data_IF_741667670003
#
_entry.id   IF_741667670003
#
_cell.length_a   1.000
_cell.length_b   1.000
_cell.length_c   1.000
_cell.angle_alpha   90.00
_cell.angle_beta   90.00
_cell.angle_gamma   90.00
#
_symmetry.space_group_name_H-M   'P 1'
#
loop_
_entity.id
_entity.type
_entity.pdbx_description
1 polymer ?
#
# COMPACT_ATOMS: atom_id res chain seq x y z
N UNK A 1 -42.72 -19.49 -24.57
CA UNK A 1 -42.25 -17.63 -25.77
C UNK A 1 -42.13 -16.51 -24.90
N UNK A 2 -40.91 -16.38 -24.17
CA UNK A 2 -41.08 -14.86 -23.83
C UNK A 2 -39.31 -14.90 -23.27
N UNK A 3 -38.64 -13.97 -24.14
CA UNK A 3 -37.53 -13.31 -24.26
C UNK A 3 -37.31 -12.81 -23.39
N UNK A 4 -36.69 -12.79 -22.03
CA UNK A 4 -35.30 -11.94 -21.13
C UNK A 4 -35.12 -10.94 -21.81
N UNK A 5 -34.82 -10.00 -22.10
CA UNK A 5 -34.02 -8.98 -22.53
C UNK A 5 -33.03 -8.57 -21.63
N UNK A 6 -32.23 -8.69 -21.67
CA UNK A 6 -30.84 -8.41 -20.49
C UNK A 6 -30.25 -7.24 -20.99
N UNK A 7 -31.03 -6.01 -20.60
CA UNK A 7 -31.09 -4.57 -20.82
C UNK A 7 -29.41 -4.12 -19.84
N UNK A 8 -28.63 -4.21 -20.86
CA UNK A 8 -26.77 -3.80 -20.39
C UNK A 8 -27.07 -2.67 -20.35
N UNK A 9 -26.97 -1.57 -18.97
CA UNK A 9 -26.87 -0.53 -18.76
C UNK A 9 -25.40 0.24 -19.07
N UNK A 10 -25.24 0.32 -20.48
CA UNK A 10 -23.97 1.12 -20.70
C UNK A 10 -24.11 2.40 -19.86
N UNK A 11 -23.59 2.99 -18.00
CA UNK A 11 -23.48 4.19 -18.24
C UNK A 11 -22.47 4.58 -18.18
N UNK A 12 -22.44 5.68 -19.09
CA UNK A 12 -21.82 6.68 -19.22
C UNK A 12 -20.72 7.00 -18.36
N UNK A 13 -19.48 6.81 -18.61
CA UNK A 13 -18.36 7.57 -17.99
C UNK A 13 -18.43 8.67 -18.32
N UNK A 14 -18.81 9.54 -17.16
CA UNK A 14 -18.33 10.79 -17.75
C UNK A 14 -17.24 11.32 -18.27
N UNK A 15 -16.69 11.57 -19.92
CA UNK A 15 -15.29 11.89 -20.63
C UNK A 15 -15.96 13.19 -20.02
N UNK A 16 -14.90 13.62 -19.13
CA UNK A 16 -14.11 15.52 -19.27
C UNK A 16 -13.71 16.27 -20.38
N UNK A 17 -13.75 15.72 -21.65
CA UNK A 17 -12.93 16.12 -22.88
C UNK A 17 -13.80 17.00 -23.57
N UNK A 18 -14.94 17.06 -22.68
CA UNK A 18 -15.81 18.23 -23.69
C UNK A 18 -16.57 19.41 -23.12
N UNK A 19 -15.45 20.23 -23.28
CA UNK A 19 -16.46 21.59 -23.11
C UNK A 19 -14.81 22.84 -23.41
N UNK A 20 -14.47 22.88 -24.42
CA UNK A 20 -13.79 23.68 -25.22
C UNK A 20 -14.87 25.12 -25.41
N UNK A 21 -14.27 25.66 -24.98
CA UNK A 21 -15.04 27.42 -25.13
C UNK A 21 -14.32 27.81 -26.03
N UNK A 22 -14.81 28.29 -27.16
CA UNK A 22 -14.44 28.68 -28.36
C UNK A 22 -13.70 29.95 -28.17
N UNK A 23 -12.97 30.29 -28.08
CA UNK A 23 -12.07 31.75 -28.28
C UNK A 23 -11.29 31.68 -29.69
N UNK A 24 -11.49 33.23 -30.44
CA UNK A 24 -11.56 33.26 -32.03
C UNK A 24 -9.64 32.96 -32.44
N UNK A 25 -9.17 32.33 -34.00
CA UNK A 25 -8.58 32.48 -34.36
C UNK A 25 -7.43 33.70 -34.38
N UNK A 26 -6.39 33.25 -34.47
CA UNK A 26 -5.19 34.05 -35.41
C UNK A 26 -4.14 33.06 -35.48
N UNK A 27 -3.62 33.38 -36.50
CA UNK A 27 -2.56 32.10 -37.54
C UNK A 27 -1.09 32.18 -36.92
N UNK A 28 -0.98 30.91 -37.48
CA UNK A 28 0.99 31.22 -37.56
C UNK A 28 1.09 29.67 -37.43
N UNK A 29 1.47 28.99 -38.73
CA UNK A 29 2.14 27.85 -38.99
C UNK A 29 3.55 27.57 -38.48
N UNK A 30 4.31 27.45 -37.77
CA UNK A 30 5.48 26.89 -37.64
C UNK A 30 5.43 24.98 -37.29
N UNK A 31 6.33 24.01 -38.17
CA UNK A 31 6.57 23.08 -37.86
C UNK A 31 7.96 22.35 -37.48
N UNK A 32 7.97 21.86 -36.14
CA UNK A 32 8.71 22.38 -35.05
C UNK A 32 8.28 21.09 -34.19
N UNK A 33 9.32 19.57 -34.48
CA UNK A 33 9.31 18.36 -34.11
C UNK A 33 9.64 18.78 -32.19
N UNK A 34 8.30 18.48 -31.65
CA UNK A 34 8.63 18.55 -30.24
C UNK A 34 10.16 18.08 -29.89
N UNK A 35 11.01 18.40 -28.56
CA UNK A 35 12.10 17.85 -28.18
C UNK A 35 10.94 16.93 -27.07
N UNK A 36 11.55 15.38 -26.72
CA UNK A 36 11.21 14.64 -26.10
C UNK A 36 12.23 15.36 -24.52
N UNK A 37 11.20 15.14 -23.39
CA UNK A 37 11.70 16.24 -22.27
C UNK A 37 12.30 15.10 -21.64
N UNK A 38 13.61 14.95 -21.77
CA UNK A 38 14.40 13.87 -20.84
C UNK A 38 14.15 14.65 -19.54
N UNK A 39 13.46 14.38 -18.66
CA UNK A 39 13.92 14.57 -17.20
C UNK A 39 15.35 14.30 -17.07
N UNK A 40 15.99 15.22 -16.34
CA UNK A 40 17.62 15.56 -15.96
C UNK A 40 16.90 14.39 -14.32
N UNK A 41 17.41 13.19 -14.34
CA UNK A 41 17.03 12.56 -12.70
C UNK A 41 18.00 13.83 -11.93
N UNK A 42 17.28 14.15 -10.56
CA UNK A 42 18.17 15.27 -9.79
C UNK A 42 18.11 13.58 -8.78
N UNK A 43 19.36 13.54 -8.61
CA UNK A 43 20.12 12.38 -7.68
C UNK A 43 20.22 13.29 -6.31
N UNK A 44 18.89 13.15 -5.60
CA UNK A 44 18.92 13.52 -4.14
C UNK A 44 19.43 12.71 -3.31
N UNK A 45 20.18 12.50 -2.41
CA UNK A 45 20.28 11.66 -1.67
C UNK A 45 19.71 11.98 -0.30
N UNK A 46 18.76 12.70 0.23
CA UNK A 46 17.40 12.71 1.43
C UNK A 46 16.12 13.09 1.13
N UNK A 47 16.14 13.05 2.07
CA UNK A 47 14.49 14.10 2.31
C UNK A 47 14.87 15.58 2.43
N UNK A 48 16.25 15.53 2.91
CA UNK A 48 16.60 17.28 3.03
C UNK A 48 16.58 17.91 1.32
N UNK A 49 16.64 17.36 -0.12
CA UNK A 49 16.93 17.62 -1.56
C UNK A 49 15.34 17.98 -1.65
N UNK A 50 14.07 17.37 -1.21
CA UNK A 50 13.14 17.61 -1.70
C UNK A 50 12.40 18.61 -1.36
N UNK A 51 13.25 20.35 0.07
CA UNK A 51 13.14 20.99 -0.25
C UNK A 51 11.36 21.60 0.37
N UNK A 52 11.19 20.27 1.64
CA UNK A 52 10.23 20.30 2.58
C UNK A 52 9.91 21.26 3.55
N UNK A 53 9.19 21.96 4.25
CA UNK A 53 8.89 22.79 5.31
C UNK A 53 9.65 22.32 6.64
N UNK A 54 10.43 23.42 7.38
CA UNK A 54 11.48 22.82 8.20
C UNK A 54 10.75 21.65 9.30
N UNK A 55 9.51 21.88 9.86
CA UNK A 55 8.33 21.15 10.43
C UNK A 55 8.33 19.55 9.93
N UNK A 56 7.91 19.51 8.86
CA UNK A 56 8.30 18.30 8.16
C UNK A 56 9.47 17.56 8.20
N UNK A 57 10.45 18.37 7.60
CA UNK A 57 11.76 17.55 7.88
C UNK A 57 12.27 17.27 9.27
N UNK A 58 11.61 17.80 10.11
CA UNK A 58 12.02 17.60 11.84
C UNK A 58 10.81 16.30 12.19
N UNK A 59 9.94 16.31 11.72
CA UNK A 59 8.56 15.32 12.25
C UNK A 59 9.68 13.87 11.19
N UNK A 60 9.80 14.15 10.37
CA UNK A 60 10.79 12.72 9.32
C UNK A 60 11.73 12.63 10.43
N UNK A 61 12.44 13.47 10.66
CA UNK A 61 13.97 12.71 11.68
C UNK A 61 13.62 12.17 13.08
N UNK A 62 12.26 12.92 13.33
CA UNK A 62 12.33 12.35 14.74
C UNK A 62 11.21 11.33 14.49
N UNK A 63 10.69 10.47 13.49
CA UNK A 63 10.09 9.60 13.40
C UNK A 63 11.09 8.48 12.84
N UNK A 64 12.13 8.79 12.91
CA UNK A 64 13.51 7.46 12.08
C UNK A 64 13.48 7.63 11.26
N UNK A 65 12.66 8.50 10.10
CA UNK A 65 12.54 8.24 8.62
C UNK A 65 14.05 9.06 8.19
N UNK A 66 15.37 8.50 8.17
CA UNK A 66 16.79 9.08 7.98
C UNK A 66 16.74 9.50 6.79
N UNK A 67 16.10 8.18 5.64
CA UNK A 67 16.67 8.18 4.25
C UNK A 67 14.92 7.98 3.88
N UNK A 68 14.63 8.46 2.27
CA UNK A 68 14.03 8.19 1.92
C UNK A 68 14.20 6.77 0.96
N UNK A 69 13.21 5.31 2.03
CA UNK A 69 13.34 4.37 1.23
C UNK A 69 14.58 3.98 1.03
N UNK A 70 15.87 4.12 1.27
CA UNK A 70 16.48 3.92 1.48
C UNK A 70 17.01 1.99 2.00
N UNK A 71 16.75 0.96 0.79
CA UNK A 71 17.58 -0.29 1.42
C UNK A 71 18.96 -0.04 1.92
N UNK A 72 19.39 -0.46 2.99
CA UNK A 72 20.57 0.10 3.74
C UNK A 72 21.80 -0.47 3.04
N UNK A 73 22.37 0.29 2.67
CA UNK A 73 23.58 0.44 2.16
C UNK A 73 24.52 -0.07 2.92
N UNK A 74 25.13 -1.38 2.65
CA UNK A 74 26.13 -1.97 3.05
C UNK A 74 27.16 -1.05 3.31
N UNK A 75 27.65 -0.76 3.86
CA UNK A 75 28.93 0.36 4.28
C UNK A 75 30.09 -0.12 2.89
N UNK A 76 29.80 0.49 1.38
CA UNK A 76 30.37 0.31 0.64
C UNK A 76 31.95 0.39 1.00
N UNK A 77 31.93 1.62 1.74
CA UNK A 77 33.68 1.88 2.40
C UNK A 77 33.74 0.57 2.89
N UNK A 78 33.55 -0.06 3.65
CA UNK A 78 33.74 -1.36 4.52
C UNK A 78 34.12 -2.24 3.22
N UNK A 79 33.41 -2.64 2.46
CA UNK A 79 33.47 -4.05 1.02
C UNK A 79 34.88 -3.20 0.18
N UNK A 80 34.63 -1.97 0.09
CA UNK A 80 35.98 -1.63 -0.68
C UNK A 80 37.47 -1.48 -0.06
N UNK A 81 37.38 -1.40 0.88
CA UNK A 81 38.32 -1.79 2.14
C UNK A 81 38.95 -3.28 2.22
N UNK A 82 38.12 -4.17 1.92
CA UNK A 82 38.42 -5.71 2.48
C UNK A 82 38.50 -6.25 0.93
N UNK A 83 37.82 -5.65 -0.36
CA UNK A 83 38.49 -5.91 -1.15
C UNK A 83 39.76 -5.56 -2.01
N UNK A 84 40.00 -3.86 -1.59
CA UNK A 84 41.62 -3.45 -2.26
C UNK A 84 42.53 -4.45 -1.39
N UNK A 85 42.40 -5.16 -0.19
CA UNK A 85 43.26 -5.66 0.25
C UNK A 85 43.34 -7.19 -0.18
N UNK A 86 42.67 -7.39 -0.95
CA UNK A 86 42.83 -8.86 -0.88
C UNK A 86 42.58 -9.52 -2.32
N UNK A 87 43.10 -8.59 -3.66
CA UNK A 87 43.06 -8.63 -5.18
C UNK A 87 44.09 -8.33 -6.03
N UNK A 88 44.97 -8.30 -6.19
CA UNK A 88 45.64 -7.72 -7.05
C UNK A 88 45.52 -7.28 -8.78
N UNK A 89 43.70 -8.25 -8.93
CA UNK A 89 43.37 -7.97 -10.53
C UNK A 89 42.85 -6.26 -10.91
N UNK A 90 43.06 -5.59 -11.19
CA UNK A 90 41.95 -4.18 -11.97
C UNK A 90 40.96 -4.77 -12.82
N UNK A 91 41.01 -5.35 -13.54
CA UNK A 91 39.88 -6.12 -14.30
C UNK A 91 38.50 -6.84 -13.63
N UNK A 92 39.13 -7.33 -12.40
CA UNK A 92 37.87 -8.11 -12.01
C UNK A 92 37.32 -6.49 -10.67
N UNK A 93 38.06 -5.40 -11.06
CA UNK A 93 36.87 -4.53 -10.00
C UNK A 93 35.82 -3.84 -10.77
N UNK A 94 37.06 -3.59 -12.14
CA UNK A 94 35.68 -2.49 -13.28
C UNK A 94 34.29 -3.93 -13.54
N UNK A 95 34.73 -5.07 -13.53
CA UNK A 95 33.49 -6.02 -13.75
C UNK A 95 32.64 -5.91 -12.52
N UNK A 96 33.12 -6.28 -11.38
CA UNK A 96 32.38 -6.10 -9.78
C UNK A 96 31.70 -4.72 -9.83
N UNK A 97 32.53 -3.38 -10.19
CA UNK A 97 31.87 -1.91 -10.06
C UNK A 97 30.67 -2.06 -11.34
N UNK A 98 31.09 -2.55 -12.51
CA UNK A 98 29.73 -2.91 -13.62
C UNK A 98 28.70 -3.12 -13.18
N UNK A 99 28.81 -4.35 -12.08
CA UNK A 99 27.62 -5.11 -11.67
C UNK A 99 27.06 -4.94 -10.65
N UNK A 100 27.80 -4.37 -9.59
CA UNK A 100 27.39 -3.00 -8.51
C UNK A 100 26.53 -2.42 -9.32
N UNK A 101 26.66 -1.10 -10.05
CA UNK A 101 25.88 -0.40 -10.91
C UNK A 101 25.12 -1.05 -11.76
N UNK A 102 25.24 -1.90 -11.88
CA UNK A 102 24.02 -2.61 -13.17
C UNK A 102 23.11 -2.83 -12.19
N UNK A 103 23.14 -3.28 -10.94
CA UNK A 103 22.67 -3.33 -9.69
C UNK A 103 21.52 -2.43 -9.17
N UNK A 104 22.25 -1.19 -8.89
CA UNK A 104 21.71 -0.16 -8.61
C UNK A 104 21.01 0.97 -9.56
N UNK A 105 20.89 0.31 -10.68
CA UNK A 105 20.23 1.38 -11.82
C UNK A 105 18.48 0.67 -11.54
N UNK A 106 18.43 -0.14 -10.89
CA UNK A 106 16.80 -1.42 -10.07
C UNK A 106 16.61 -0.15 -8.99
N UNK A 107 17.22 0.03 -8.87
CA UNK A 107 16.35 0.79 -7.19
C UNK A 107 15.79 2.70 -6.81
N UNK A 108 15.18 2.90 -7.97
CA UNK A 108 14.58 4.41 -7.95
C UNK A 108 13.64 4.40 -6.28
N UNK A 109 13.72 4.91 -5.19
CA UNK A 109 12.67 4.47 -4.17
C UNK A 109 11.53 5.65 -4.97
N UNK A 110 10.36 5.17 -4.77
CA UNK A 110 9.14 5.66 -5.31
C UNK A 110 9.32 6.96 -4.79
N UNK A 111 9.78 7.24 -4.05
CA UNK A 111 9.82 8.16 -3.24
C UNK A 111 10.36 9.11 -3.78
N UNK A 112 11.88 9.56 -4.54
CA UNK A 112 12.84 10.41 -4.89
C UNK A 112 11.91 10.47 -6.34
N UNK A 113 11.02 9.31 -7.07
CA UNK A 113 10.54 9.98 -8.22
C UNK A 113 9.00 11.01 -8.35
N UNK A 114 8.53 10.19 -6.92
CA UNK A 114 6.73 11.26 -6.90
C UNK A 114 7.07 12.36 -5.86
N UNK A 115 7.51 12.31 -4.92
CA UNK A 115 7.63 13.44 -3.98
C UNK A 115 8.14 14.91 -4.84
N UNK A 116 8.97 14.64 -5.53
CA UNK A 116 9.45 16.16 -6.12
C UNK A 116 7.86 16.89 -7.07
N UNK A 117 6.94 15.76 -7.68
CA UNK A 117 6.47 15.94 -8.72
C UNK A 117 5.14 16.28 -7.78
N UNK A 118 4.69 15.36 -7.14
CA UNK A 118 3.17 15.63 -5.98
C UNK A 118 3.72 17.10 -4.88
N UNK A 119 4.97 17.31 -4.82
CA UNK A 119 4.69 18.71 -3.90
C UNK A 119 4.51 20.32 -4.96
N UNK A 120 4.54 19.33 -6.12
CA UNK A 120 4.38 20.79 -7.46
C UNK A 120 2.80 20.61 -7.96
N UNK A 121 2.05 19.90 -7.23
CA UNK A 121 0.81 20.17 -7.47
C UNK A 121 0.01 19.11 -8.55
N UNK A 122 1.39 18.45 -9.51
CA UNK A 122 1.35 17.45 -10.51
C UNK A 122 -0.23 16.35 -9.95
N UNK A 123 -0.78 15.61 -10.35
CA UNK A 123 -1.81 14.45 -10.51
C UNK A 123 -0.37 13.35 -10.83
N UNK A 124 -0.73 12.18 -10.15
CA UNK A 124 0.20 11.02 -9.87
C UNK A 124 -0.49 9.77 -9.63
N UNK A 125 -0.11 8.96 -10.57
CA UNK A 125 -0.38 7.48 -10.70
C UNK A 125 0.76 7.04 -10.28
N UNK A 126 0.69 5.70 -9.09
CA UNK A 126 1.72 5.23 -8.85
C UNK A 126 1.69 3.73 -8.23
N UNK A 127 2.17 2.65 -9.10
CA UNK A 127 2.30 1.59 -8.35
C UNK A 127 3.23 0.98 -8.09
N UNK A 128 3.02 0.67 -6.82
CA UNK A 128 4.96 0.05 -6.60
C UNK A 128 4.68 -0.84 -4.93
N UNK A 129 5.37 -2.16 -4.95
CA UNK A 129 5.35 -2.66 -4.04
C UNK A 129 4.55 -2.42 -2.88
N UNK A 130 3.93 -3.22 -2.00
CA UNK A 130 4.05 -3.01 -0.36
C UNK A 130 4.89 -3.16 0.05
N UNK A 131 5.17 -1.61 1.27
CA UNK A 131 6.12 -0.99 2.06
C UNK A 131 7.41 -0.44 1.24
N UNK A 132 7.07 0.25 0.00
CA UNK A 132 8.08 0.84 -0.42
C UNK A 132 7.84 2.28 -0.23
N UNK A 133 6.86 2.85 0.66
CA UNK A 133 7.05 4.25 0.93
C UNK A 133 5.59 4.73 0.96
N UNK A 134 4.75 4.05 -0.01
CA UNK A 134 3.73 4.96 -1.35
C UNK A 134 2.74 5.74 0.14
N UNK A 135 2.77 6.08 0.86
CA UNK A 135 1.65 6.20 2.24
C UNK A 135 2.23 7.74 2.42
N UNK A 136 4.04 7.56 2.75
CA UNK A 136 4.84 8.64 3.01
C UNK A 136 4.58 9.52 1.36
N UNK A 137 4.69 9.04 0.46
CA UNK A 137 4.51 10.37 -0.81
C UNK A 137 3.57 10.81 -0.76
N UNK A 138 1.82 10.29 -0.73
CA UNK A 138 1.11 11.12 -0.41
C UNK A 138 0.53 12.33 0.90
N UNK A 139 1.19 11.42 2.13
CA UNK A 139 1.25 12.31 3.29
C UNK A 139 2.12 13.78 3.42
N UNK A 140 3.59 13.11 3.07
CA UNK A 140 4.17 14.53 2.81
C UNK A 140 3.91 15.61 1.84
N UNK A 141 3.56 15.12 0.67
CA UNK A 141 2.92 15.95 -0.22
C UNK A 141 1.93 17.04 0.04
N UNK A 142 1.19 16.20 0.69
CA UNK A 142 0.01 16.82 0.93
C UNK A 142 0.10 18.01 2.10
N UNK A 143 1.27 17.73 3.01
CA UNK A 143 1.61 18.27 4.39
C UNK A 143 2.22 19.58 3.83
N UNK A 144 2.82 19.29 2.66
CA UNK A 144 3.59 20.10 2.22
C UNK A 144 3.10 21.39 1.58
N UNK A 145 2.00 21.12 1.27
CA UNK A 145 1.08 21.92 0.08
C UNK A 145 -0.55 22.87 0.79
N UNK A 146 -0.27 22.13 2.20
CA UNK A 146 -1.64 22.60 2.63
C UNK A 146 -1.64 23.85 3.59
N UNK A 147 -2.11 25.03 3.71
CA UNK A 147 -2.43 25.79 4.06
C UNK A 147 -3.60 25.35 4.85
N UNK A 148 -3.62 25.30 6.41
CA UNK A 148 -4.68 25.31 7.32
C UNK A 148 -5.70 26.52 6.96
N UNK A 149 -6.95 26.23 6.74
CA UNK A 149 -8.07 27.25 7.12
C UNK A 149 -9.60 26.77 7.96
N UNK A 150 -9.58 27.63 8.81
CA UNK A 150 -10.29 27.08 9.97
C UNK A 150 -11.29 26.52 9.49
N UNK A 151 -12.33 25.37 9.73
CA UNK A 151 -13.81 25.11 9.18
C UNK A 151 -13.88 24.84 7.62
N UNK A 152 -12.55 24.76 6.78
CA UNK A 152 -12.49 24.00 5.39
C UNK A 152 -11.83 22.82 5.89
N UNK A 153 -12.02 21.49 5.02
CA UNK A 153 -11.85 20.41 4.67
C UNK A 153 -10.90 20.41 3.20
N UNK A 154 -9.61 20.85 3.65
CA UNK A 154 -8.59 20.76 2.00
C UNK A 154 -7.96 19.67 1.14
N UNK A 155 -8.23 18.47 1.93
CA UNK A 155 -7.63 17.17 1.74
C UNK A 155 -8.35 16.03 2.14
N UNK A 156 -8.90 15.10 1.02
CA UNK A 156 -9.78 13.82 1.04
C UNK A 156 -8.64 12.85 0.29
N UNK A 157 -8.99 11.60 1.46
CA UNK A 157 -8.00 10.14 1.42
C UNK A 157 -9.24 9.50 1.52
N UNK A 158 -9.09 8.69 0.41
CA UNK A 158 -10.33 7.81 0.55
C UNK A 158 -9.42 6.27 0.44
N UNK A 159 -9.55 4.75 1.38
CA UNK A 159 -9.21 3.68 1.03
C UNK A 159 -10.08 2.93 1.49
N UNK A 160 -10.38 2.11 0.77
CA UNK A 160 -11.42 0.52 0.71
C UNK A 160 -11.56 0.12 2.40
N UNK A 161 -10.83 -0.15 3.52
CA UNK A 161 -10.89 -0.77 4.36
C UNK A 161 -10.64 0.26 5.58
N UNK A 162 -11.28 0.04 7.00
CA UNK A 162 -11.86 1.21 7.76
C UNK A 162 -10.05 1.02 8.84
N UNK A 163 -9.03 0.18 8.95
CA UNK A 163 -8.13 -0.20 9.69
C UNK A 163 -6.78 0.38 8.55
N UNK A 164 -6.71 0.34 7.21
CA UNK A 164 -6.31 1.39 6.46
C UNK A 164 -6.52 2.49 6.64
N UNK A 165 -7.83 2.98 7.02
CA UNK A 165 -7.65 4.72 7.19
C UNK A 165 -7.45 4.79 8.67
N UNK A 166 -7.74 4.14 9.37
CA UNK A 166 -6.92 4.31 10.66
C UNK A 166 -5.46 4.93 10.52
N UNK A 167 -4.76 3.99 9.97
CA UNK A 167 -3.49 3.79 9.57
C UNK A 167 -2.88 5.21 8.68
N UNK A 168 -3.26 5.82 7.83
CA UNK A 168 -3.05 6.64 7.22
C UNK A 168 -3.67 7.77 7.97
N UNK A 169 -4.43 7.39 8.46
CA UNK A 169 -5.10 9.26 9.73
C UNK A 169 -3.90 9.36 10.52
N UNK A 170 -3.02 7.97 11.21
CA UNK A 170 -2.49 8.43 12.01
C UNK A 170 -0.87 9.02 11.20
N UNK A 171 -0.42 8.08 10.29
CA UNK A 171 0.61 9.15 9.42
C UNK A 171 0.53 10.32 9.56
N UNK A 172 -1.05 10.92 9.02
CA UNK A 172 -1.01 12.39 8.78
C UNK A 172 -0.52 13.20 10.36
N UNK A 173 -1.03 12.31 11.51
CA UNK A 173 -0.74 12.83 12.86
C UNK A 173 0.50 12.98 13.09
N UNK A 174 1.23 11.81 12.47
CA UNK A 174 2.33 11.85 13.10
C UNK A 174 3.54 12.63 12.39
N UNK A 175 3.40 12.77 10.73
CA UNK A 175 4.11 14.15 9.58
C UNK A 175 3.47 14.73 10.37
N UNK A 176 2.65 15.34 10.69
CA UNK A 176 2.07 16.97 10.80
C UNK A 176 2.34 17.06 12.53
N UNK A 177 2.98 16.42 13.35
CA UNK A 177 3.81 16.77 14.83
C UNK A 177 3.68 18.46 15.21
N UNK A 178 4.32 19.02 14.10
CA UNK A 178 5.10 20.04 14.08
C UNK A 178 4.23 21.15 13.43
N UNK A 179 2.87 20.97 13.13
CA UNK A 179 2.09 21.61 12.24
C UNK A 179 0.77 21.54 13.48
N UNK A 180 0.80 22.52 13.97
CA UNK A 180 -0.20 22.41 15.48
C UNK A 180 -1.73 23.09 14.82
N UNK A 181 -2.09 23.90 13.79
CA UNK A 181 -2.74 24.47 13.32
C UNK A 181 -3.75 23.24 12.98
N UNK A 182 -2.83 22.06 12.07
CA UNK A 182 -3.62 21.24 11.32
C UNK A 182 -4.05 20.19 12.09
N UNK A 183 -6.12 20.30 11.11
CA UNK A 183 -6.45 18.87 12.17
C UNK A 183 -6.85 17.67 11.33
N UNK A 184 -6.29 16.26 11.33
CA UNK A 184 -6.75 15.39 10.50
C UNK A 184 -7.94 14.48 11.54
N UNK A 185 -8.59 14.09 10.67
CA UNK A 185 -9.85 12.96 11.19
C UNK A 185 -10.34 11.52 10.28
N UNK A 186 -10.50 10.99 10.61
CA UNK A 186 -10.57 9.63 9.68
C UNK A 186 -12.02 9.48 10.69
N UNK A 187 -13.30 8.95 9.05
CA UNK A 187 -14.46 8.88 9.33
C UNK A 187 -14.75 7.23 8.37
N UNK A 188 -14.77 6.32 9.12
CA UNK A 188 -15.67 4.90 8.54
C UNK A 188 -16.76 4.39 9.57
N UNK A 189 -17.53 3.58 8.52
CA UNK A 189 -18.35 2.89 8.93
C UNK A 189 -18.19 1.58 10.10
N UNK A 190 -19.26 1.32 10.97
CA UNK A 190 -19.13 0.71 11.82
C UNK A 190 -19.47 1.19 13.31
N UNK A 191 -19.17 2.42 13.29
CA UNK A 191 -19.39 3.63 14.40
C UNK A 191 -20.47 4.89 14.63
N UNK A 192 -21.11 5.34 15.33
CA UNK A 192 -22.25 6.22 14.97
C UNK A 192 -22.18 7.25 14.15
N UNK A 193 -22.65 7.54 13.38
CA UNK A 193 -22.55 8.90 12.21
C UNK A 193 -22.72 9.83 13.33
N UNK A 194 -23.46 9.81 14.35
CA UNK A 194 -24.08 11.06 14.91
C UNK A 194 -22.38 11.45 15.74
N UNK A 195 -21.49 10.48 16.29
CA UNK A 195 -20.20 11.07 16.17
C UNK A 195 -19.33 11.72 15.66
N UNK A 196 -19.13 11.57 14.36
CA UNK A 196 -18.71 11.88 13.25
C UNK A 196 -19.20 13.20 12.74
N UNK A 197 -20.68 13.37 13.02
CA UNK A 197 -21.34 14.63 12.16
C UNK A 197 -21.38 15.78 13.47
N UNK A 198 -20.79 14.95 14.63
CA UNK A 198 -20.42 16.27 15.96
C UNK A 198 -19.23 16.52 16.24
N UNK A 199 -18.14 15.90 15.53
CA UNK A 199 -16.92 16.33 15.64
C UNK A 199 -16.64 17.35 14.58
N UNK A 200 -17.31 16.97 13.08
CA UNK A 200 -17.60 17.96 12.10
C UNK A 200 -17.95 19.60 12.27
N UNK A 201 -19.13 19.54 13.34
CA UNK A 201 -19.30 20.36 13.81
C UNK A 201 -18.60 20.98 14.68
N UNK A 202 -18.12 20.83 15.61
CA UNK A 202 -17.34 21.62 16.88
C UNK A 202 -16.12 21.59 15.78
N UNK A 203 -15.38 20.62 15.19
CA UNK A 203 -13.93 20.84 14.89
C UNK A 203 -13.53 20.57 13.19
N UNK A 204 -14.23 21.28 12.53
CA UNK A 204 -13.95 20.74 11.04
C UNK A 204 -12.39 20.38 11.07
N UNK A 205 -11.95 18.99 10.03
CA UNK A 205 -10.82 18.75 10.00
C UNK A 205 -10.20 19.76 8.90
N UNK A 206 -9.21 19.95 8.80
CA UNK A 206 -8.92 20.25 7.46
C UNK A 206 -7.96 18.94 6.42
N UNK A 207 -7.69 17.87 7.15
CA UNK A 207 -7.63 16.29 6.25
C UNK A 207 -8.97 15.63 6.79
N UNK A 208 -9.29 15.12 5.78
CA UNK A 208 -9.77 14.03 6.11
C UNK A 208 -9.66 12.45 5.96
N UNK A 209 -10.02 11.67 6.11
CA UNK A 209 -9.35 10.18 5.62
C UNK A 209 -10.63 9.12 5.91
N UNK A 210 -10.94 8.11 4.60
CA UNK A 210 -12.42 7.57 4.77
C UNK A 210 -12.16 6.49 4.43
N UNK A 211 -13.35 5.48 4.37
CA UNK A 211 -13.61 4.89 3.56
C UNK A 211 -15.26 5.52 2.72
N UNK A 212 -15.01 5.38 1.36
CA UNK A 212 -15.95 6.10 0.56
C UNK A 212 -17.68 5.65 0.66
N UNK A 213 -18.32 4.84 1.44
CA UNK A 213 -19.75 4.67 2.31
C UNK A 213 -19.89 5.54 3.16
N UNK A 214 -19.05 5.83 3.85
CA UNK A 214 -19.46 6.68 5.19
C UNK A 214 -18.84 8.38 4.74
N UNK A 215 -17.93 8.57 4.00
CA UNK A 215 -17.95 9.65 3.02
C UNK A 215 -18.91 10.37 2.51
N UNK A 216 -19.42 9.59 1.53
CA UNK A 216 -20.52 9.74 0.85
C UNK A 216 -21.68 9.84 1.43
N UNK A 217 -22.54 8.92 2.57
CA UNK A 217 -23.24 9.64 3.69
C UNK A 217 -23.57 11.44 4.01
N UNK A 218 -22.03 11.27 4.70
CA UNK A 218 -21.66 12.28 5.63
C UNK A 218 -21.81 13.45 4.35
N UNK A 219 -21.60 13.84 3.27
CA UNK A 219 -21.40 14.70 1.89
C UNK A 219 -22.44 14.91 1.81
N UNK A 220 -23.74 13.58 1.73
CA UNK A 220 -25.19 13.69 1.32
C UNK A 220 -25.72 14.64 1.83
N UNK A 221 -25.53 13.95 3.67
CA UNK A 221 -26.51 14.70 4.57
C UNK A 221 -26.26 15.99 4.78
N UNK A 222 -24.36 16.42 3.90
CA UNK A 222 -24.26 18.00 3.94
C UNK A 222 -23.26 18.52 4.98
N UNK A 223 -23.16 17.43 6.22
CA UNK A 223 -22.36 17.50 6.98
C UNK A 223 -20.74 17.36 7.35
N UNK A 224 -20.44 16.83 5.78
CA UNK A 224 -19.02 17.26 5.36
C UNK A 224 -19.53 17.88 3.79
N UNK A 225 -18.95 18.98 4.41
CA UNK A 225 -18.12 20.04 3.17
C UNK A 225 -17.26 19.76 1.81
N UNK A 226 -16.95 19.40 0.78
CA UNK A 226 -16.21 18.76 0.07
C UNK A 226 -15.37 20.04 -0.73
N UNK A 227 -16.29 20.79 -0.99
CA UNK A 227 -16.27 22.49 -1.64
C UNK A 227 -14.81 22.88 -1.89
N UNK A 228 -13.70 22.66 -0.82
CA UNK A 228 -12.59 23.17 -0.34
C UNK A 228 -11.52 22.12 -0.63
N UNK A 229 -12.02 21.34 -1.20
CA UNK A 229 -10.87 20.37 -1.29
C UNK A 229 -10.01 20.08 -2.78
N UNK A 230 -8.50 20.34 -2.14
CA UNK A 230 -7.69 20.52 -3.12
C UNK A 230 -6.48 19.69 -3.43
N UNK A 231 -6.52 18.60 -2.41
CA UNK A 231 -6.58 17.53 -2.66
C UNK A 231 -7.03 15.68 -2.60
N UNK A 232 -7.23 15.18 -3.20
CA UNK A 232 -8.08 14.13 -3.65
C UNK A 232 -6.86 12.78 -3.94
N UNK A 233 -6.80 11.75 -2.86
CA UNK A 233 -5.82 10.80 -2.76
C UNK A 233 -7.14 9.58 -2.38
N UNK A 234 -6.39 8.56 -3.57
CA UNK A 234 -7.08 7.03 -3.31
C UNK A 234 -5.90 6.33 -3.32
N UNK A 235 -5.89 5.62 -1.75
CA UNK A 235 -5.28 4.66 -1.48
C UNK A 235 -5.62 2.83 -1.98
N UNK A 236 -4.94 2.26 -2.26
CA UNK A 236 -5.06 0.96 -2.58
C UNK A 236 -6.21 1.06 -3.72
N UNK A 237 -6.19 1.97 -5.00
CA UNK A 237 -7.45 2.68 -5.59
C UNK A 237 -7.88 1.25 -6.43
N UNK A 238 -7.04 0.21 -7.09
CA UNK A 238 -7.81 -0.89 -7.95
C UNK A 238 -9.04 -1.69 -7.13
N UNK A 239 -8.77 -2.00 -5.47
CA UNK A 239 -10.03 -2.51 -4.97
C UNK A 239 -11.60 -1.16 -4.72
N UNK A 240 -11.13 0.08 -4.67
CA UNK A 240 -12.10 0.65 -5.19
C UNK A 240 -12.63 1.19 -6.48
N UNK A 241 -12.13 0.78 -7.19
CA UNK A 241 -12.36 0.85 -8.96
C UNK A 241 -12.74 -0.41 -9.23
N UNK A 242 -12.60 -1.66 -9.03
CA UNK A 242 -12.70 -2.44 -9.94
C UNK A 242 -14.14 -2.91 -9.13
N UNK A 243 -14.20 -2.57 -7.94
CA UNK A 243 -16.00 -2.50 -7.30
C UNK A 243 -16.81 -2.22 -7.93
N UNK A 244 -18.00 -2.38 -8.54
CA UNK A 244 -18.65 -0.97 -8.88
C UNK A 244 -19.92 -0.32 -8.03
N UNK A 245 -19.97 -1.10 -6.60
CA UNK A 245 -20.25 -0.70 -6.06
C UNK A 245 -19.61 0.61 -4.70
N UNK A 246 -17.75 0.44 -4.97
CA UNK A 246 -17.35 1.41 -4.47
C UNK A 246 -16.94 2.51 -5.16
N UNK A 247 -16.86 1.86 -6.34
CA UNK A 247 -16.73 2.51 -7.73
C UNK A 247 -17.85 4.11 -7.98
N UNK A 248 -18.84 3.86 -7.78
CA UNK A 248 -19.98 4.45 -7.80
C UNK A 248 -19.91 5.20 -6.54
N UNK A 249 -19.54 4.84 -5.60
CA UNK A 249 -19.44 5.96 -4.45
C UNK A 249 -18.26 6.94 -4.51
N UNK A 250 -17.09 6.26 -4.88
CA UNK A 250 -16.15 7.16 -5.60
C UNK A 250 -16.24 8.30 -6.25
N UNK A 251 -16.99 8.13 -7.46
CA UNK A 251 -17.13 9.05 -8.31
C UNK A 251 -18.34 9.73 -7.70
N UNK A 252 -19.49 9.63 -7.03
CA UNK A 252 -19.97 10.38 -6.46
C UNK A 252 -19.61 11.77 -5.80
N UNK A 253 -18.35 10.99 -5.18
CA UNK A 253 -17.44 11.77 -3.87
C UNK A 253 -16.54 13.16 -4.93
N UNK A 254 -16.06 12.60 -5.61
CA UNK A 254 -15.28 12.73 -6.32
C UNK A 254 -15.94 14.45 -7.26
N UNK A 255 -17.35 14.13 -7.76
CA UNK A 255 -18.03 15.06 -8.93
C UNK A 255 -18.93 16.04 -7.15
N UNK A 256 -18.57 16.05 -5.98
CA UNK A 256 -18.89 16.96 -5.38
C UNK A 256 -17.61 17.76 -4.42
N UNK A 257 -16.64 17.33 -5.23
CA UNK A 257 -14.86 17.89 -4.89
C UNK A 257 -15.11 19.06 -5.93
N UNK A 258 -13.89 20.33 -5.91
CA UNK A 258 -13.71 21.06 -6.77
C UNK A 258 -13.52 20.20 -8.64
N UNK A 259 -13.43 20.80 -9.10
CA UNK A 259 -12.37 21.04 -10.86
C UNK A 259 -11.19 20.63 -10.38
N UNK A 260 -10.89 21.86 -9.98
CA UNK A 260 -9.80 22.36 -9.86
C UNK A 260 -8.63 21.72 -8.83
N UNK A 261 -8.04 20.38 -8.42
CA UNK A 261 -7.53 19.62 -7.50
C UNK A 261 -6.56 18.90 -8.16
N UNK A 262 -5.53 18.48 -7.12
CA UNK A 262 -4.62 17.45 -7.29
C UNK A 262 -5.23 16.09 -6.84
N UNK A 263 -4.76 15.08 -7.96
CA UNK A 263 -5.37 13.63 -7.66
C UNK A 263 -4.27 12.76 -7.62
N UNK A 264 -4.08 12.35 -6.75
CA UNK A 264 -3.19 11.03 -6.64
C UNK A 264 -4.05 10.08 -6.50
N UNK A 265 -3.48 8.74 -6.60
CA UNK A 265 -3.86 7.14 -7.10
C UNK A 265 -2.60 6.44 -6.51
N UNK A 266 -2.66 5.42 -5.79
CA UNK A 266 -1.70 4.29 -5.59
C UNK A 266 -2.16 3.21 -5.47
N UNK A 267 -1.63 2.12 -5.51
CA UNK A 267 -1.63 0.61 -5.47
C UNK A 267 -0.40 -0.23 -5.63
N UNK A 268 -0.47 -1.49 -5.26
CA UNK A 268 0.27 -2.68 -5.14
C UNK A 268 0.16 -3.01 -6.50
N UNK A 269 -0.80 -3.03 -6.92
CA UNK A 269 -1.63 -4.36 -8.06
C UNK A 269 -2.30 -3.37 -9.15
N UNK A 270 -2.02 -2.96 -9.86
CA UNK A 270 -3.03 -1.71 -10.73
C UNK A 270 -2.84 -2.65 -12.13
N UNK A 271 -3.99 -3.33 -12.56
CA UNK A 271 -4.25 -4.17 -13.38
C UNK A 271 -4.45 -2.99 -14.86
N UNK A 272 -3.86 -3.57 -15.93
CA UNK A 272 -3.70 -2.59 -17.15
C UNK A 272 -5.00 -2.41 -17.63
N UNK A 273 -6.35 -3.09 -16.88
CA UNK A 273 -7.95 -2.65 -17.13
C UNK A 273 -8.34 -1.57 -16.43
N UNK A 274 -7.48 -1.09 -15.40
CA UNK A 274 -7.88 -0.16 -14.70
C UNK A 274 -7.20 1.42 -14.25
N UNK A 275 -6.00 1.28 -15.18
CA UNK A 275 -5.57 2.60 -15.58
C UNK A 275 -6.14 3.52 -15.98
N UNK A 276 -6.57 3.03 -17.55
CA UNK A 276 -7.54 3.79 -17.99
C UNK A 276 -8.61 4.43 -17.26
N UNK A 277 -9.09 3.19 -16.17
CA UNK A 277 -9.88 4.01 -15.20
C UNK A 277 -9.82 5.17 -14.81
N UNK A 278 -8.65 4.83 -14.14
CA UNK A 278 -8.19 5.79 -12.95
C UNK A 278 -7.54 7.08 -13.93
N UNK A 279 -7.31 7.18 -15.05
CA UNK A 279 -6.91 8.09 -15.64
C UNK A 279 -7.97 9.17 -16.20
N UNK A 280 -9.51 8.83 -16.06
CA UNK A 280 -10.53 9.61 -16.07
C UNK A 280 -10.97 10.26 -15.28
N UNK A 281 -10.12 10.12 -13.68
CA UNK A 281 -10.21 11.33 -12.74
C UNK A 281 -9.07 12.42 -12.64
N UNK A 282 -8.07 12.01 -13.17
CA UNK A 282 -6.75 13.06 -13.69
C UNK A 282 -6.62 13.20 -14.46
N UNK A 283 -5.81 14.26 -14.55
CA UNK A 283 -5.81 15.71 -15.65
C UNK A 283 -3.76 15.74 -16.04
N UNK A 284 -3.39 15.08 -16.89
CA UNK A 284 -1.97 14.49 -17.32
C UNK A 284 -1.49 14.23 -16.59
N UNK A 285 -1.36 13.07 -15.86
CA UNK A 285 -1.00 12.63 -14.31
C UNK A 285 0.65 11.84 -15.01
N UNK A 286 1.93 12.08 -13.84
CA UNK A 286 2.59 11.94 -13.83
C UNK A 286 2.60 9.89 -13.57
N UNK A 287 2.92 8.64 -14.23
CA UNK A 287 3.03 7.61 -14.09
C UNK A 287 3.91 6.98 -13.79
N UNK A 288 4.06 6.47 -12.59
CA UNK A 288 5.01 5.82 -11.85
C UNK A 288 4.74 3.90 -11.72
N UNK A 289 4.98 3.46 -12.66
CA UNK A 289 4.68 2.30 -12.78
C UNK A 289 5.90 1.21 -12.21
N UNK A 290 6.75 1.03 -10.96
CA UNK A 290 7.50 -0.07 -10.69
C UNK A 290 6.91 -1.50 -10.77
N UNK A 291 7.55 -1.78 -11.60
CA UNK A 291 7.61 -3.44 -11.69
C UNK A 291 6.91 -4.15 -12.49
N UNK A 292 6.34 -3.15 -13.80
CA UNK A 292 5.36 -3.99 -14.70
C UNK A 292 5.94 -4.96 -15.43
N UNK A 293 7.80 -5.00 -15.31
CA UNK A 293 8.12 -6.16 -15.98
C UNK A 293 9.10 -6.66 -15.56
N UNK A 294 9.44 -6.00 -14.33
CA UNK A 294 10.70 -6.80 -13.43
C UNK A 294 10.29 -7.58 -12.88
N UNK A 295 10.96 -8.64 -11.97
CA UNK A 295 10.62 -10.08 -11.42
C UNK A 295 10.10 -9.91 -10.29
N UNK A 296 8.56 -9.85 -9.71
CA UNK A 296 8.57 -9.35 -8.41
C UNK A 296 9.35 -9.79 -7.45
N UNK A 297 10.25 -10.11 -7.41
CA UNK A 297 11.07 -9.88 -6.12
C UNK A 297 10.67 -9.37 -4.69
N UNK A 298 9.96 -9.77 -4.03
CA UNK A 298 9.93 -9.68 -2.87
C UNK A 298 11.14 -9.72 -2.19
N UNK A 299 12.62 -8.58 -2.40
CA UNK A 299 13.69 -8.99 -1.34
C UNK A 299 13.44 -9.25 0.06
N UNK A 300 14.22 -9.99 0.37
CA UNK A 300 14.47 -10.40 1.87
C UNK A 300 13.36 -11.30 2.14
N UNK A 301 12.60 -11.68 1.19
CA UNK A 301 11.25 -12.80 1.69
C UNK A 301 11.38 -14.12 1.08
N UNK A 302 11.51 -15.27 1.90
CA UNK A 302 12.02 -16.42 1.34
C UNK A 302 10.59 -17.19 1.59
N UNK A 303 10.44 -17.80 0.21
CA UNK A 303 8.86 -18.38 -0.25
C UNK A 303 8.58 -19.83 -0.38
N UNK A 304 7.72 -20.47 0.57
CA UNK A 304 7.84 -22.22 0.20
C UNK A 304 6.15 -22.40 0.16
N UNK A 305 6.24 -23.72 -0.18
CA UNK A 305 4.69 -24.47 -0.35
C UNK A 305 4.86 -25.71 0.85
N UNK A 306 3.97 -26.20 1.27
CA UNK A 306 3.92 -27.19 1.93
C UNK A 306 2.74 -28.00 0.76
N UNK A 307 2.73 -29.62 0.57
CA UNK A 307 1.73 -30.36 0.16
C UNK A 307 1.36 -31.39 1.07
N UNK A 308 -0.09 -31.03 1.85
CA UNK A 308 -0.91 -31.75 2.61
C UNK A 308 -1.93 -31.85 2.42
N UNK A 309 -2.55 -32.89 3.66
CA UNK A 309 -4.50 -33.26 3.37
C UNK A 309 -5.00 -31.70 4.14
N UNK A 310 -6.23 -31.69 3.94
CA UNK A 310 -6.75 -30.55 4.92
C UNK A 310 -6.55 -31.27 6.58
N UNK A 311 -6.57 -32.40 6.77
CA UNK A 311 -6.38 -33.19 8.30
C UNK A 311 -5.27 -32.69 8.91
N UNK A 312 -4.20 -32.80 8.08
CA UNK A 312 -2.67 -32.40 8.76
C UNK A 312 -2.50 -31.41 8.70
N UNK A 313 -2.81 -30.32 8.11
CA UNK A 313 -2.62 -28.44 8.05
C UNK A 313 -2.60 -28.31 9.73
N UNK A 314 -3.22 -28.47 10.71
CA UNK A 314 -3.11 -28.23 12.08
C UNK A 314 -1.92 -28.91 12.64
N UNK A 315 -2.01 -30.41 12.47
CA UNK A 315 -0.82 -30.57 12.89
C UNK A 315 0.99 -29.72 12.36
N UNK A 316 0.65 -29.44 11.04
CA UNK A 316 1.72 -29.18 10.74
C UNK A 316 1.76 -27.71 11.44
N UNK A 317 1.12 -27.07 11.16
CA UNK A 317 1.04 -25.77 11.39
C UNK A 317 1.53 -25.53 13.14
N UNK A 318 0.81 -26.39 14.12
CA UNK A 318 1.80 -26.65 15.35
C UNK A 318 3.14 -27.19 15.42
N UNK A 319 4.07 -27.48 14.70
CA UNK A 319 5.39 -28.22 13.96
C UNK A 319 5.69 -26.82 14.01
N UNK A 320 5.27 -26.10 13.08
CA UNK A 320 6.27 -24.99 12.60
C UNK A 320 6.16 -24.10 13.41
N UNK A 321 4.93 -23.84 14.34
CA UNK A 321 5.32 -22.65 15.20
C UNK A 321 6.15 -23.02 16.83
N UNK A 322 6.87 -24.23 16.90
CA UNK A 322 6.96 -25.15 17.57
C UNK A 322 8.71 -24.91 17.27
N UNK A 323 8.58 -24.80 15.62
CA UNK A 323 10.40 -25.31 15.52
C UNK A 323 11.09 -23.90 14.72
N UNK A 324 10.09 -22.78 14.43
CA UNK A 324 10.52 -21.52 13.86
C UNK A 324 10.58 -20.67 14.82
N UNK A 325 11.68 -20.13 14.51
CA UNK A 325 11.78 -18.85 15.47
C UNK A 325 11.37 -17.26 14.76
N UNK A 326 10.19 -16.39 15.48
CA UNK A 326 9.93 -15.58 14.85
C UNK A 326 9.72 -14.48 16.16
N UNK A 327 9.28 -12.87 15.36
CA UNK A 327 8.63 -12.23 16.06
C UNK A 327 7.38 -11.77 15.86
N UNK A 328 7.12 -12.10 14.95
CA UNK A 328 5.47 -11.96 14.42
C UNK A 328 5.41 -12.94 13.59
N UNK A 329 3.71 -13.65 13.71
CA UNK A 329 3.51 -14.25 12.59
C UNK A 329 1.87 -13.99 12.24
N UNK A 330 1.33 -14.02 10.75
CA UNK A 330 0.45 -13.98 10.43
C UNK A 330 0.02 -14.98 9.67
N UNK A 331 -0.70 -15.26 10.71
CA UNK A 331 -1.63 -16.74 9.55
C UNK A 331 -2.83 -16.80 8.98
N UNK A 332 -3.09 -16.59 7.33
CA UNK A 332 -4.56 -16.31 6.84
C UNK A 332 -5.04 -17.79 6.62
N UNK A 333 -6.43 -17.42 6.46
CA UNK A 333 -7.58 -18.34 6.67
C UNK A 333 -8.81 -17.69 6.09
N UNK A 334 -9.66 -18.70 5.24
CA UNK A 334 -10.14 -18.10 4.00
C UNK A 334 -11.99 -17.73 4.49
N UNK A 335 -12.08 -18.04 5.73
CA UNK A 335 -13.17 -17.47 6.47
C UNK A 335 -13.39 -17.76 7.70
N UNK A 336 -14.49 -16.84 8.25
CA UNK A 336 -14.29 -15.99 9.71
C UNK A 336 -14.74 -17.15 10.81
N UNK A 337 -15.42 -18.38 10.01
CA UNK A 337 -15.46 -19.90 11.28
C UNK A 337 -14.35 -20.40 11.26
N UNK A 338 -13.22 -20.11 10.36
CA UNK A 338 -11.82 -21.02 10.63
C UNK A 338 -11.38 -19.92 11.19
N UNK A 339 -11.22 -18.91 11.18
CA UNK A 339 -10.30 -17.71 12.08
C UNK A 339 -10.69 -18.19 13.34
N UNK A 340 -11.75 -18.11 13.94
CA UNK A 340 -12.21 -18.48 15.23
C UNK A 340 -12.26 -19.85 16.07
N UNK A 341 -12.03 -20.61 15.00
CA UNK A 341 -11.81 -22.12 15.14
C UNK A 341 -10.53 -22.44 15.30
N UNK A 342 -9.68 -21.98 14.11
CA UNK A 342 -8.00 -21.87 14.53
C UNK A 342 -7.90 -20.89 15.76
N UNK A 343 -8.16 -20.28 16.05
CA UNK A 343 -7.74 -19.13 16.97
C UNK A 343 -8.01 -19.88 18.85
N UNK A 344 -8.98 -20.33 18.22
CA UNK A 344 -9.72 -21.54 19.76
C UNK A 344 -8.52 -22.92 19.91
N UNK A 345 -8.34 -23.11 19.25
CA UNK A 345 -7.21 -24.60 18.78
C UNK A 345 -5.62 -24.17 18.91
N UNK A 346 -5.02 -22.86 18.38
CA UNK A 346 -4.08 -22.55 19.19
C UNK A 346 -3.88 -22.25 20.42
N UNK A 347 -4.92 -21.33 20.99
CA UNK A 347 -4.81 -21.13 22.40
C UNK A 347 -5.05 -22.54 23.31
N UNK A 348 -5.69 -23.65 23.01
CA UNK A 348 -5.39 -24.97 23.64
C UNK A 348 -4.32 -25.56 23.51
N UNK A 349 -3.47 -25.44 22.40
CA UNK A 349 -2.54 -26.31 22.22
C UNK A 349 -1.01 -24.86 22.84
N UNK A 350 -1.38 -23.89 23.56
CA UNK A 350 -0.27 -22.63 24.51
C UNK A 350 0.37 -21.96 23.24
N UNK A 351 -0.29 -22.03 22.50
CA UNK A 351 -0.02 -20.67 21.35
C UNK A 351 -1.05 -19.40 21.71
N UNK A 352 -1.02 -18.84 22.46
CA UNK A 352 -1.59 -17.69 22.47
C UNK A 352 -1.75 -16.77 21.27
N UNK A 353 -2.70 -16.66 20.59
CA UNK A 353 -3.21 -15.86 19.37
C UNK A 353 -4.14 -15.20 19.70
N UNK A 354 -4.31 -14.12 19.17
CA UNK A 354 -5.56 -12.98 18.40
C UNK A 354 -6.17 -13.61 16.93
N UNK A 355 -7.66 -13.52 17.01
CA UNK A 355 -7.83 -13.19 15.68
C UNK A 355 -8.65 -12.45 14.99
N UNK A 356 -8.39 -11.96 13.88
CA UNK A 356 -9.12 -10.22 13.23
C UNK A 356 -9.80 -10.93 12.22
N UNK A 357 -11.11 -10.79 12.00
CA UNK A 357 -12.23 -11.21 10.94
C UNK A 357 -13.45 -9.83 10.46
N UNK A 358 -14.12 -9.83 9.69
CA UNK A 358 -14.85 -9.43 9.02
C UNK A 358 -16.20 -9.45 10.35
N UNK A 359 -16.77 -10.92 10.69
CA UNK A 359 -17.62 -10.50 11.75
C UNK A 359 -17.27 -9.79 13.16
N UNK A 360 -16.82 -9.54 12.97
CA UNK A 360 -15.98 -8.69 14.78
C UNK A 360 -16.92 -7.25 14.52
N UNK A 361 -17.06 -6.62 15.68
CA UNK A 361 -17.65 -5.41 15.97
C UNK A 361 -16.33 -4.62 15.60
N UNK A 362 -16.14 -3.38 15.51
CA UNK A 362 -15.40 -2.21 14.43
C UNK A 362 -14.60 -1.97 16.30
N UNK A 363 -14.76 -1.94 17.35
CA UNK A 363 -13.89 -1.07 18.00
C UNK A 363 -13.19 -2.40 18.93
N UNK A 364 -13.71 -3.93 19.25
CA UNK A 364 -12.71 -4.56 18.96
C UNK A 364 -11.73 -5.11 17.87
N UNK A 365 -12.05 -5.02 17.01
CA UNK A 365 -10.94 -5.63 15.77
C UNK A 365 -10.10 -4.67 15.62
N UNK A 366 -10.04 -3.38 16.06
CA UNK A 366 -9.06 -2.17 16.07
C UNK A 366 -8.09 -2.42 17.27
N UNK A 367 -9.23 -2.55 18.43
CA UNK A 367 -8.52 -2.92 19.77
C UNK A 367 -7.25 -4.09 19.60
N UNK A 368 -7.87 -5.39 18.95
CA UNK A 368 -6.71 -6.22 18.27
C UNK A 368 -5.87 -5.61 17.25
N UNK A 369 -6.59 -5.33 16.17
CA UNK A 369 -4.89 -4.65 15.76
C UNK A 369 -4.20 -3.74 16.09
N UNK A 370 -4.48 -2.50 17.30
CA UNK A 370 -3.46 -1.62 18.08
C UNK A 370 -2.65 -2.53 19.12
N UNK A 371 -3.55 -3.40 19.62
CA UNK A 371 -2.23 -4.41 20.79
C UNK A 371 -1.32 -5.56 19.93
N UNK A 372 -2.14 -6.11 18.71
CA UNK A 372 -1.20 -6.64 17.67
C UNK A 372 0.48 -5.79 17.20
N UNK A 373 -0.08 -4.58 16.82
CA UNK A 373 1.00 -3.65 16.07
C UNK A 373 2.15 -3.40 17.25
N UNK A 374 1.37 -3.29 18.40
CA UNK A 374 2.06 -2.68 20.07
C UNK A 374 3.05 -4.08 20.29
N UNK A 375 2.98 -4.86 19.61
CA UNK A 375 3.82 -6.50 20.11
C UNK A 375 3.37 -6.74 21.55
N UNK A 376 2.08 -6.94 21.70
CA UNK A 376 1.42 -7.41 22.71
C UNK A 376 0.84 -8.95 22.74
N UNK A 377 0.73 -9.33 21.07
CA UNK A 377 0.68 -10.74 21.17
C UNK A 377 1.63 -11.25 20.25
N UNK A 378 1.83 -12.24 19.63
CA UNK A 378 2.99 -12.58 18.32
C UNK A 378 2.18 -13.40 17.25
N UNK A 379 1.23 -14.16 17.79
CA UNK A 379 0.40 -14.70 16.29
C UNK A 379 -1.46 -14.24 16.25
N UNK A 380 -1.12 -14.29 14.56
CA UNK A 380 -2.70 -13.20 14.42
C UNK A 380 -2.89 -14.29 13.68
N UNK A 381 -4.37 -14.82 13.64
CA UNK A 381 -5.06 -15.61 12.64
C UNK A 381 -6.32 -14.89 12.18
N UNK A 382 -6.06 -14.57 10.78
CA UNK A 382 -6.71 -13.20 10.19
C UNK A 382 -7.04 -13.70 8.80
N UNK A 383 -8.65 -13.22 8.15
CA UNK A 383 -8.72 -13.15 6.93
C UNK A 383 -8.59 -12.28 6.17
N UNK A 384 -8.38 -11.91 4.76
CA UNK A 384 -8.13 -11.34 4.12
C UNK A 384 -8.34 -9.76 4.54
N UNK A 385 -9.22 -9.44 4.88
CA UNK A 385 -9.22 -8.08 5.82
C UNK A 385 -8.25 -7.56 6.37
N UNK A 386 -6.93 -8.13 6.87
CA UNK A 386 -6.00 -7.63 6.80
C UNK A 386 -4.54 -8.09 5.88
N UNK A 387 -5.27 -8.81 5.41
CA UNK A 387 -4.11 -9.05 4.14
C UNK A 387 -3.68 -7.51 3.42
N UNK A 388 -4.37 -6.54 3.22
CA UNK A 388 -4.34 -5.36 2.38
C UNK A 388 -3.78 -4.37 3.46
N UNK A 389 -3.20 -3.38 3.04
CA UNK A 389 -2.89 -1.98 3.55
C UNK A 389 -2.30 -1.91 4.61
N UNK A 390 -2.15 -2.33 5.49
CA UNK A 390 -1.71 -2.49 6.90
C UNK A 390 0.02 -3.09 7.41
N UNK A 391 -0.07 -2.25 8.12
CA UNK A 391 1.77 -2.28 8.14
C UNK A 391 1.87 -2.47 9.54
N UNK A 392 2.39 -3.90 9.75
CA UNK A 392 3.04 -4.00 11.08
C UNK A 392 4.69 -4.74 11.37
N UNK A 393 5.51 -3.63 11.32
CA UNK A 393 7.02 -4.04 11.28
C UNK A 393 7.45 -5.22 11.68
N UNK A 394 6.87 -5.62 12.61
CA UNK A 394 7.13 -6.84 13.80
C UNK A 394 6.95 -8.21 12.76
N UNK A 395 6.38 -8.10 11.84
CA UNK A 395 6.04 -9.58 11.23
C UNK A 395 6.83 -10.17 10.39
N UNK A 396 7.78 -11.05 10.52
CA UNK A 396 8.72 -11.57 9.67
C UNK A 396 8.23 -13.19 9.38
N UNK A 397 6.97 -13.68 9.80
CA UNK A 397 6.31 -14.83 9.13
C UNK A 397 5.08 -14.91 8.67
N UNK A 398 4.87 -15.38 6.95
CA UNK A 398 3.22 -15.22 7.03
C UNK A 398 2.84 -16.45 6.84
N UNK A 399 2.08 -17.51 7.04
CA UNK A 399 1.96 -18.65 6.73
C UNK A 399 0.38 -18.46 6.23
N UNK A 400 -0.07 -18.74 4.63
CA UNK A 400 -1.22 -19.05 4.10
C UNK A 400 -1.70 -20.41 4.38
N UNK A 401 -2.48 -20.71 5.68
CA UNK A 401 -3.23 -21.88 6.17
C UNK A 401 -4.12 -22.09 5.02
N UNK A 402 -4.87 -21.49 4.61
CA UNK A 402 -5.57 -21.92 2.97
C UNK A 402 -5.08 -20.94 1.83
N UNK A 403 -5.18 -21.60 0.75
CA UNK A 403 -4.73 -20.64 -0.41
C UNK A 403 -5.52 -19.27 -0.63
N UNK A 404 -4.86 -18.60 -0.93
CA UNK A 404 -5.59 -17.73 -1.39
C UNK A 404 -6.36 -17.41 -2.76
N UNK A 405 -7.79 -16.47 -2.83
CA UNK A 405 -8.09 -16.94 -4.56
C UNK A 405 -7.37 -16.40 -5.32
N UNK A 406 -6.40 -15.53 -5.51
CA UNK A 406 -5.72 -15.21 -6.30
C UNK A 406 -4.36 -14.61 -6.30
N UNK A 407 -3.75 -14.71 -7.46
CA UNK A 407 -2.13 -14.23 -6.62
C UNK A 407 -1.71 -12.99 -6.39
N UNK A 408 -2.74 -11.70 -6.64
CA UNK A 408 -2.84 -10.41 -6.13
C UNK A 408 -3.25 -10.76 -4.47
N UNK A 409 -4.17 -11.55 -4.37
CA UNK A 409 -3.94 -11.38 -2.58
C UNK A 409 -3.33 -12.31 -2.20
N UNK A 410 -2.40 -13.34 -2.78
CA UNK A 410 -1.15 -13.67 -2.40
C UNK A 410 -0.01 -12.81 -1.86
N UNK A 411 0.12 -12.09 -3.15
CA UNK A 411 1.38 -10.74 -2.81
C UNK A 411 0.99 -10.27 -1.74
N UNK A 412 -0.69 -9.82 -1.71
CA UNK A 412 -0.93 -8.80 -0.74
C UNK A 412 -1.01 -9.40 0.58
N UNK A 413 -0.57 -10.85 0.76
CA UNK A 413 -0.71 -11.70 2.17
C UNK A 413 0.72 -11.58 2.17
N UNK A 414 1.80 -12.15 1.66
CA UNK A 414 3.06 -12.54 1.88
C UNK A 414 3.89 -11.28 1.78
N UNK A 415 3.40 -10.72 1.14
CA UNK A 415 3.70 -8.50 1.65
C UNK A 415 3.88 -8.15 2.65
N UNK A 416 3.36 -9.28 3.42
CA UNK A 416 2.91 -8.66 5.18
C UNK A 416 4.70 -8.62 6.27
N UNK A 417 5.12 -9.66 5.54
CA UNK A 417 6.47 -10.15 5.83
C UNK A 417 7.70 -9.58 5.29
N UNK A 418 8.92 -9.51 5.43
CA UNK A 418 9.99 -8.62 4.85
C UNK A 418 10.15 -7.18 4.37
N UNK A 419 9.19 -6.26 5.03
CA UNK A 419 9.00 -5.27 4.66
C UNK A 419 10.46 -4.31 4.97
N UNK A 420 10.16 -3.23 4.32
CA UNK A 420 11.63 -2.14 4.46
C UNK A 420 13.02 -2.67 4.27
N UNK A 421 13.04 -4.00 3.50
CA UNK A 421 14.21 -4.39 3.58
C UNK A 421 14.73 -5.65 4.16
N UNK A 422 13.79 -5.49 5.05
CA UNK A 422 13.98 -6.87 6.71
C UNK A 422 13.86 -8.38 5.85
N UNK A 423 14.28 -9.39 6.68
CA UNK A 423 14.18 -10.37 6.20
C UNK A 423 12.37 -11.20 6.41
N UNK A 424 12.05 -11.84 5.89
CA UNK A 424 10.91 -12.74 5.64
C UNK A 424 10.62 -14.04 5.42
N UNK A 425 9.49 -14.85 6.16
CA UNK A 425 9.26 -16.06 5.49
C UNK A 425 7.98 -16.21 5.35
N UNK A 426 7.48 -16.67 3.94
CA UNK A 426 6.32 -17.19 3.69
C UNK A 426 5.65 -18.70 3.04
N UNK A 427 5.30 -19.04 4.44
CA UNK A 427 4.54 -20.56 4.00
C UNK A 427 3.52 -21.05 3.74
N UNK A 428 3.07 -21.56 2.27
CA UNK A 428 1.73 -21.57 1.84
C UNK A 428 1.37 -23.20 1.85
N UNK A 429 0.28 -23.53 2.60
CA UNK A 429 -0.56 -24.99 2.18
C UNK A 429 -1.18 -25.26 1.19
N UNK A 430 -0.74 -26.45 0.39
CA UNK A 430 -1.14 -26.59 -0.82
C UNK A 430 -2.12 -27.85 -0.52
N UNK A 431 -3.71 -28.02 0.04
CA UNK A 431 -4.26 -29.24 -0.11
C UNK A 431 -4.95 -29.73 -0.55
N UNK A 432 -4.94 -29.08 -2.05
CA UNK A 432 -6.29 -29.88 -3.47
C UNK A 432 -5.71 -29.15 -5.00
N UNK A 433 -5.99 -30.18 -5.66
CA UNK A 433 -5.45 -29.44 -6.96
C UNK A 433 -5.71 -28.11 -7.19
N UNK A 434 -7.19 -27.34 -6.76
CA UNK A 434 -7.47 -26.07 -7.00
C UNK A 434 -6.49 -25.03 -6.12
N UNK A 435 -5.88 -25.43 -5.58
CA UNK A 435 -4.69 -24.66 -4.56
C UNK A 435 -3.05 -24.92 -5.46
N UNK A 436 -2.94 -25.97 -5.73
CA UNK A 436 -1.86 -26.13 -6.84
C UNK A 436 -2.13 -25.35 -8.12
N UNK A 437 -3.26 -24.80 -8.67
CA UNK A 437 -3.05 -24.34 -9.92
C UNK A 437 -3.51 -22.48 -9.63
N UNK A 438 -3.52 -21.94 -8.42
CA UNK A 438 -3.27 -20.72 -7.84
C UNK A 438 -2.18 -20.41 -7.52
N UNK A 439 -1.17 -21.35 -7.05
CA UNK A 439 0.17 -21.48 -7.14
C UNK A 439 0.93 -21.45 -8.28
N UNK A 440 0.22 -22.18 -9.41
CA UNK A 440 1.27 -21.86 -10.07
C UNK A 440 0.76 -20.89 -11.07
N UNK A 441 -0.31 -20.17 -11.24
CA UNK A 441 -0.61 -18.73 -11.55
C UNK A 441 0.54 -17.67 -10.69
N UNK A 442 0.43 -17.91 -9.47
CA UNK A 442 1.36 -16.45 -8.86
C UNK A 442 3.09 -17.40 -9.19
N UNK A 443 3.40 -18.20 -9.45
CA UNK A 443 4.53 -18.46 -9.59
C UNK A 443 5.12 -18.32 -11.60
N UNK A 444 3.71 -18.21 -12.12
CA UNK A 444 4.01 -17.76 -13.59
C UNK A 444 3.83 -16.13 -13.70
N UNK A 445 3.01 -15.51 -12.88
CA UNK A 445 2.57 -14.48 -12.96
C UNK A 445 3.90 -13.40 -12.20
N UNK A 446 4.42 -13.89 -11.31
CA UNK A 446 5.35 -12.91 -10.72
C UNK A 446 6.69 -13.50 -10.89
N UNK A 447 6.84 -13.99 -11.93
CA UNK A 447 7.95 -15.23 -12.60
C UNK A 447 9.06 -15.60 -11.28
N UNK A 448 8.15 -16.52 -10.30
CA UNK A 448 9.06 -16.84 -9.52
C UNK A 448 8.95 -18.01 -9.15
N UNK A 449 9.98 -18.81 -8.58
CA UNK A 449 10.34 -20.22 -8.36
C UNK A 449 10.00 -20.54 -6.28
N UNK A 450 8.65 -21.04 -6.38
CA UNK A 450 8.39 -21.27 -4.91
C UNK A 450 8.84 -22.57 -4.28
N UNK A 451 9.20 -22.87 -3.78
CA UNK A 451 10.23 -24.19 -3.45
C UNK A 451 9.59 -24.84 -2.70
N UNK A 452 9.32 -26.28 -2.55
CA UNK A 452 8.68 -27.16 -1.51
C UNK A 452 9.96 -26.92 -0.16
N UNK A 453 8.87 -26.58 0.69
CA UNK A 453 9.52 -26.50 2.45
C UNK A 453 10.70 -27.49 2.76
N UNK A 454 11.77 -27.43 2.85
CA UNK A 454 13.13 -27.92 3.47
C UNK A 454 12.29 -28.37 4.69
N UNK A 455 13.29 -29.81 4.87
CA UNK A 455 13.48 -29.93 6.53
C UNK A 455 13.75 -29.50 7.65
N UNK A 456 14.80 -28.51 7.31
CA UNK A 456 15.55 -27.36 8.31
C UNK A 456 15.61 -26.48 7.59
N UNK A 457 15.39 -25.33 7.99
CA UNK A 457 15.04 -23.99 7.02
C UNK A 457 16.13 -22.83 8.32
N UNK A 458 17.15 -22.62 7.64
CA UNK A 458 18.41 -21.14 7.89
C UNK A 458 17.72 -20.14 8.66
N UNK A 459 17.75 -20.19 9.91
CA UNK A 459 16.69 -18.65 10.48
C UNK A 459 17.52 -17.73 9.84
N UNK A 460 19.06 -17.16 9.77
CA UNK A 460 18.91 -16.57 9.04
C UNK A 460 18.88 -15.60 7.89
N UNK A 461 17.93 -16.67 7.05
CA UNK A 461 17.82 -16.35 5.71
C UNK A 461 16.49 -15.23 6.04
N UNK A 462 15.33 -15.58 7.15
CA UNK A 462 14.26 -14.94 7.51
C UNK A 462 14.45 -14.16 8.59
N UNK A 463 15.07 -14.34 9.44
CA UNK A 463 15.31 -13.74 11.00
C UNK A 463 15.91 -12.17 10.70
N UNK A 464 15.58 -10.96 11.09
CA UNK A 464 16.55 -9.95 11.00
C UNK A 464 17.66 -10.04 11.34
N UNK A 465 18.61 -9.52 11.33
CA UNK A 465 19.78 -9.87 12.08
C UNK A 465 20.19 -8.75 13.16
#
# INVERSE_FOLDING_TARGET
MGETRDDVYDEELVDYEEEEEKAPDSAAKVNGEAPKKGYVGIHSSGFRDFLLKPELLRAIVDSGFEHPSEGKLLNLDFLIVIFLRKSNHVISFLSVLCLVLIQFDVFFPVQHECIPQAILGMDVICQAKSGMGKTAVFVLSTLQQIDPVAGQVSALVLCHTRELAYQICHEFERFSTYLPDLKVAVFYGGVSIKLHKDLLKNECPHIVVGTPGRILALARDKDLSLKNVRHFILDECDKMLESLDMRRDVQEIFKMTPHDKQVMMFSATLSKDIRPVCKKFMQDPMEIYVDDEAKLTLHGLVQHYIKLTEAEKNRKLNDLLDALDFNQVVIFVKSVSRAAELNKLLSECNFPSICIHSGMNQEERLKRYKGFKEGQNRILVATDLVGRGIDIERVNIVINYDMPDSADTYLHRVGRAGRFGTKGLAITFVSSAADSDVLNDVQERFEVDIKELPEQIDTATYMPS
#
